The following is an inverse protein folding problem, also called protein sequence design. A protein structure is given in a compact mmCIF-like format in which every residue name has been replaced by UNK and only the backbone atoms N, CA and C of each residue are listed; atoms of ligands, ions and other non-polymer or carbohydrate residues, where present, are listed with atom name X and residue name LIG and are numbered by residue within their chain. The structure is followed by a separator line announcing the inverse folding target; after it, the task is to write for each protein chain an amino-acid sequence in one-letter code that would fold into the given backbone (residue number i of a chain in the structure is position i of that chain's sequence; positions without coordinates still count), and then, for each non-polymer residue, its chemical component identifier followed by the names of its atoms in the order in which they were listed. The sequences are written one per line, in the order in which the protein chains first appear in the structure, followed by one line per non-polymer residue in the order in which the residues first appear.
data_IF_705691489987
#
_entry.id   IF_705691489987
#
_cell.length_a   1.000
_cell.length_b   1.000
_cell.length_c   1.000
_cell.angle_alpha   90.00
_cell.angle_beta   90.00
_cell.angle_gamma   90.00
#
_symmetry.space_group_name_H-M   'P 1'
#
loop_
_entity.id
_entity.type
_entity.pdbx_description
1 polymer ?
#
# COMPACT_ATOMS: atom_id res chain seq x y z
N UNK A 1 -8.72 8.79 3.83
CA UNK A 1 -8.33 8.29 2.70
C UNK A 1 -7.80 10.23 1.93
N UNK A 2 -6.54 9.52 0.93
CA UNK A 2 -6.75 10.84 -0.20
C UNK A 2 -7.60 10.95 -1.42
N UNK A 3 -7.82 12.10 -2.47
CA UNK A 3 -8.26 11.82 -3.77
C UNK A 3 -7.71 11.25 -4.45
N UNK A 4 -6.10 11.84 -4.12
CA UNK A 4 -5.16 11.24 -5.44
C UNK A 4 -5.51 12.19 -7.21
N UNK A 5 -6.49 13.00 -6.67
CA UNK A 5 -6.44 13.82 -8.31
C UNK A 5 -5.62 14.77 -8.38
N UNK A 6 -5.09 15.53 -9.59
CA UNK A 6 -4.58 16.57 -9.33
C UNK A 6 -4.40 17.48 -8.71
N UNK A 7 -5.46 18.03 -8.29
CA UNK A 7 -5.53 18.82 -6.79
C UNK A 7 -6.65 17.76 -5.85
N UNK A 8 -4.76 17.25 -5.14
CA UNK A 8 -4.90 16.31 -3.79
C UNK A 8 -6.07 17.14 -2.97
N UNK A 9 -6.75 16.01 -2.23
CA UNK A 9 -7.35 16.52 -1.09
C UNK A 9 -7.66 15.47 -0.36
N UNK A 10 -7.60 15.22 1.46
CA UNK A 10 -8.13 14.54 2.35
C UNK A 10 -9.59 14.30 2.58
N UNK A 11 -9.92 13.27 2.63
CA UNK A 11 -12.12 12.90 2.56
C UNK A 11 -12.09 12.47 3.96
N UNK A 12 -12.02 13.20 4.74
CA UNK A 12 -12.45 12.75 6.61
C UNK A 12 -14.39 12.23 6.65
N UNK A 13 -14.19 11.41 6.93
CA UNK A 13 -15.59 10.40 7.24
C UNK A 13 -15.42 10.42 9.26
N UNK A 14 -16.73 10.68 9.21
CA UNK A 14 -17.37 10.16 10.87
C UNK A 14 -17.84 8.26 10.69
N UNK A 15 -17.22 7.92 11.73
CA UNK A 15 -17.83 6.47 11.52
C UNK A 15 -18.60 5.92 12.82
N UNK A 16 -20.01 6.23 12.87
CA UNK A 16 -20.41 5.94 13.79
C UNK A 16 -20.85 4.62 14.73
N UNK A 17 -20.69 3.82 15.63
CA UNK A 17 -21.21 2.84 16.09
C UNK A 17 -22.00 1.56 15.53
N UNK A 18 -22.10 2.03 14.64
CA UNK A 18 -23.00 0.81 13.74
C UNK A 18 -22.01 0.75 12.84
N UNK A 19 -20.61 1.18 12.16
CA UNK A 19 -19.95 1.15 10.82
C UNK A 19 -20.33 1.74 10.26
N UNK A 20 -21.42 2.73 10.28
CA UNK A 20 -21.75 3.49 8.83
C UNK A 20 -20.54 4.92 9.35
N UNK A 21 -20.49 5.18 7.63
CA UNK A 21 -19.89 5.91 7.85
C UNK A 21 -19.88 7.49 7.09
N UNK A 22 -19.93 8.51 7.44
CA UNK A 22 -20.82 9.64 6.54
C UNK A 22 -19.02 10.81 6.07
N UNK A 23 -19.17 11.09 5.19
CA UNK A 23 -18.13 12.34 4.52
C UNK A 23 -18.28 13.65 5.74
N UNK A 24 -17.21 14.34 6.62
CA UNK A 24 -17.61 15.33 6.92
C UNK A 24 -17.07 16.59 6.61
N UNK A 25 -15.49 16.03 5.99
CA UNK A 25 -14.83 17.60 5.45
C UNK A 25 -14.14 16.78 4.06
N UNK A 26 -13.74 17.85 3.27
CA UNK A 26 -12.70 17.46 2.15
C UNK A 26 -11.73 18.66 2.26
N UNK A 27 -10.31 18.47 2.46
CA UNK A 27 -9.68 18.85 2.82
C UNK A 27 -8.43 19.31 1.65
N UNK A 28 -8.00 20.00 1.01
CA UNK A 28 -7.11 20.08 -0.12
C UNK A 28 -5.56 19.86 0.82
N UNK A 29 -4.73 19.03 0.15
CA UNK A 29 -3.56 18.96 0.29
C UNK A 29 -2.13 19.82 0.26
N UNK A 30 -2.59 20.74 -0.72
CA UNK A 30 -1.59 21.74 -1.00
C UNK A 30 -0.63 21.36 -1.90
N UNK A 31 -0.96 19.97 -2.44
CA UNK A 31 -0.01 19.58 -3.15
C UNK A 31 -0.64 18.56 -4.52
N UNK A 32 -0.04 18.23 -5.51
CA UNK A 32 -0.74 17.40 -6.71
C UNK A 32 -1.10 15.86 -6.77
N UNK A 33 -1.90 14.98 -6.42
CA UNK A 33 -2.08 13.91 -6.72
C UNK A 33 -1.29 13.23 -8.27
N UNK A 34 -1.31 12.03 -8.38
CA UNK A 34 -0.68 11.21 -9.52
C UNK A 34 -1.76 11.45 -10.76
N UNK A 35 -3.22 11.60 -10.46
CA UNK A 35 -4.29 11.82 -11.37
C UNK A 35 -4.78 10.76 -12.35
N UNK A 36 -3.78 11.01 -13.77
CA UNK A 36 -4.30 10.29 -15.03
C UNK A 36 -3.14 9.04 -14.87
N UNK A 37 -1.90 9.67 -13.73
CA UNK A 37 -0.69 9.05 -14.47
C UNK A 37 -0.83 6.96 -14.23
N UNK A 38 -0.72 6.40 -15.31
CA UNK A 38 -0.98 4.83 -14.99
C UNK A 38 0.33 4.09 -16.10
N UNK A 39 1.38 4.05 -14.78
CA UNK A 39 2.40 4.24 -15.38
C UNK A 39 2.53 2.53 -15.57
N UNK A 40 2.05 1.55 -14.76
CA UNK A 40 2.04 -0.30 -15.04
C UNK A 40 1.34 -0.47 -16.03
N UNK A 41 -0.31 -0.14 -15.52
CA UNK A 41 -1.17 -0.92 -16.23
C UNK A 41 -1.49 -0.05 -17.45
N UNK A 42 -1.11 0.78 -17.94
CA UNK A 42 -1.08 1.80 -19.22
C UNK A 42 -2.66 2.10 -19.41
N UNK A 43 -3.29 1.15 -18.50
CA UNK A 43 -4.64 1.71 -18.91
C UNK A 43 -5.26 3.12 -18.09
N UNK A 44 -6.08 3.64 -19.18
CA UNK A 44 -6.59 5.37 -18.40
C UNK A 44 -7.39 4.47 -17.46
N UNK A 45 -8.56 3.54 -17.77
CA UNK A 45 -9.50 3.35 -15.76
C UNK A 45 -8.76 2.69 -14.98
N UNK A 46 -7.30 2.30 -14.72
CA UNK A 46 -6.39 1.69 -13.96
C UNK A 46 -6.70 2.52 -12.49
N UNK A 47 -6.78 2.06 -11.09
CA UNK A 47 -6.47 2.92 -10.08
C UNK A 47 -5.43 2.98 -10.07
N UNK A 48 -5.12 4.31 -9.27
CA UNK A 48 -3.71 5.09 -9.28
C UNK A 48 -2.83 4.20 -8.01
N UNK A 49 -3.85 3.59 -7.26
CA UNK A 49 -3.26 2.33 -6.12
C UNK A 49 -2.52 1.31 -6.46
N UNK A 50 -2.22 1.18 -7.91
CA UNK A 50 -1.69 -0.02 -8.65
C UNK A 50 -0.26 -0.26 -8.08
N UNK A 51 0.29 0.68 -7.83
CA UNK A 51 1.96 0.72 -7.62
C UNK A 51 2.20 1.24 -6.21
N UNK A 52 1.34 1.17 -5.23
CA UNK A 52 1.62 1.52 -4.20
C UNK A 52 0.52 1.48 -3.08
N UNK A 53 0.88 1.09 -1.50
CA UNK A 53 0.21 1.04 -0.63
C UNK A 53 0.44 2.01 0.67
N UNK A 54 -0.40 2.34 1.87
CA UNK A 54 -0.12 3.19 2.57
C UNK A 54 0.47 4.64 2.22
N UNK A 55 -0.52 5.42 1.49
CA UNK A 55 -0.06 6.95 1.28
C UNK A 55 -0.98 7.57 2.27
N UNK A 56 -1.18 7.39 3.18
CA UNK A 56 -1.94 7.89 3.94
C UNK A 56 -2.05 7.47 5.01
N UNK A 57 -1.11 8.05 6.29
CA UNK A 57 -0.76 7.19 7.84
C UNK A 57 -1.42 8.65 8.73
N UNK A 58 -1.29 7.75 10.24
CA UNK A 58 -1.76 8.63 11.37
C UNK A 58 -0.28 8.20 11.89
N UNK A 59 0.00 9.35 13.00
CA UNK A 59 0.93 9.56 13.89
C UNK A 59 0.36 7.86 15.21
N UNK A 60 1.62 7.56 15.50
CA UNK A 60 0.92 6.51 16.60
C UNK A 60 0.43 7.42 17.72
N UNK A 61 0.45 8.52 18.13
CA UNK A 61 0.21 9.55 19.36
C UNK A 61 -1.32 10.45 18.55
N UNK A 62 -2.11 9.87 17.21
CA UNK A 62 -2.91 10.44 17.06
C UNK A 62 -2.83 12.23 16.59
N UNK A 63 -1.80 12.91 16.69
CA UNK A 63 -1.90 14.31 16.45
C UNK A 63 -1.59 14.55 15.03
N UNK A 64 -1.17 13.94 14.22
CA UNK A 64 -1.05 14.32 13.00
C UNK A 64 -1.28 12.94 11.84
N UNK A 65 -1.42 13.50 10.91
CA UNK A 65 -2.24 13.01 9.58
C UNK A 65 -0.82 13.32 8.61
N UNK A 66 -0.37 12.54 7.94
CA UNK A 66 0.40 12.43 7.17
C UNK A 66 -0.31 11.54 5.31
N UNK A 67 0.15 12.50 4.03
CA UNK A 67 -0.08 12.16 3.21
C UNK A 67 0.68 12.54 1.83
N UNK A 68 0.71 11.47 1.12
CA UNK A 68 1.93 11.66 -0.41
C UNK A 68 0.58 12.32 -1.35
N UNK A 69 1.50 13.57 -1.94
CA UNK A 69 0.98 14.09 -3.09
C UNK A 69 1.89 13.49 -4.63
N UNK A 70 1.50 12.02 -5.00
CA UNK A 70 2.26 11.42 -6.38
C UNK A 70 2.78 12.19 -7.65
N UNK A 71 1.81 13.27 -7.82
CA UNK A 71 2.02 13.66 -9.12
C UNK A 71 3.19 15.19 -8.78
N UNK A 72 3.78 15.54 -7.82
CA UNK A 72 4.61 16.40 -7.52
C UNK A 72 6.10 16.48 -6.58
N UNK A 73 5.90 14.85 -6.06
CA UNK A 73 6.37 14.03 -5.39
C UNK A 73 7.02 15.11 -3.85
N UNK A 74 5.73 15.16 -2.94
CA UNK A 74 5.59 16.19 -2.42
C UNK A 74 4.47 15.24 -0.79
N UNK A 75 5.05 15.82 0.15
CA UNK A 75 3.62 15.26 1.60
C UNK A 75 3.19 16.38 2.22
N UNK A 76 2.24 15.78 2.47
CA UNK A 76 1.56 16.92 3.14
C UNK A 76 1.22 16.53 4.60
N UNK A 77 1.51 17.37 5.79
CA UNK A 77 0.79 16.79 6.98
C UNK A 77 -0.26 17.48 7.38
N UNK A 78 -1.05 17.45 8.45
CA UNK A 78 -1.72 17.75 8.90
C UNK A 78 -1.93 17.62 10.71
N UNK A 79 -2.49 18.41 11.23
CA UNK A 79 -2.80 18.43 13.06
C UNK A 79 -4.30 17.98 12.84
N UNK A 80 -4.52 16.34 13.81
CA UNK A 80 -5.98 16.16 13.77
C UNK A 80 -6.29 17.12 15.49
N UNK A 81 -7.23 17.55 15.14
CA UNK A 81 -7.74 17.99 16.72
C UNK A 81 -8.70 17.01 17.30
N UNK A 82 -8.97 17.42 18.46
CA UNK A 82 -9.84 16.80 19.14
C UNK A 82 -11.06 16.47 18.89
N UNK A 83 -11.53 17.20 18.45
CA UNK A 83 -13.24 16.64 17.15
C UNK A 83 -12.60 15.76 15.95
N UNK A 84 -11.59 15.31 15.64
CA UNK A 84 -11.30 14.45 14.54
C UNK A 84 -10.72 15.74 13.38
N UNK A 85 -11.20 16.66 13.16
CA UNK A 85 -11.08 18.01 12.34
C UNK A 85 -9.33 18.07 12.08
N UNK A 86 -9.18 17.91 10.44
CA UNK A 86 -7.54 17.96 10.23
C UNK A 86 -7.68 19.66 9.64
N UNK A 87 -6.59 19.76 10.26
CA UNK A 87 -6.15 21.12 9.96
C UNK A 87 -4.51 21.44 9.14
N UNK A 88 -4.24 21.71 7.77
CA UNK A 88 -3.19 21.48 7.14
C UNK A 88 -2.08 22.43 7.62
N UNK A 89 -0.85 21.82 7.93
CA UNK A 89 0.26 22.46 8.96
C UNK A 89 1.37 22.67 7.58
N UNK A 90 1.68 21.49 6.53
CA UNK A 90 2.93 21.94 5.71
C UNK A 90 2.74 20.92 4.42
N UNK A 91 3.29 21.71 3.34
CA UNK A 91 3.32 21.25 2.35
C UNK A 91 4.87 21.00 1.75
N UNK A 92 5.61 19.73 1.72
CA UNK A 92 7.06 19.42 1.32
C UNK A 92 7.33 18.74 0.42
N UNK A 93 8.64 19.00 -0.86
CA UNK A 93 8.52 18.21 -1.52
C UNK A 93 9.77 17.00 -0.70
N UNK A 94 9.49 16.28 -1.33
CA UNK A 94 10.43 15.06 -0.90
C UNK A 94 11.94 14.77 -1.39
N UNK A 95 12.12 15.98 -2.57
CA UNK A 95 13.82 16.31 -3.11
C UNK A 95 13.78 14.90 -3.83
N UNK A 96 12.75 13.70 -4.49
CA UNK A 96 13.05 13.08 -5.03
C UNK A 96 14.07 13.54 -6.32
N UNK A 97 14.92 13.03 -7.15
CA UNK A 97 15.38 12.87 -8.13
C UNK A 97 14.50 13.01 -9.68
N UNK A 98 14.11 12.19 -9.40
CA UNK A 98 13.15 11.75 -10.92
C UNK A 98 11.49 12.60 -10.49
N UNK A 99 11.51 13.56 -10.93
CA UNK A 99 10.40 14.76 -10.71
C UNK A 99 9.12 14.44 -11.43
N UNK A 100 7.87 14.53 -11.15
CA UNK A 100 6.63 14.85 -11.89
C UNK A 100 6.12 12.91 -11.50
N UNK A 101 5.30 12.67 -12.41
CA UNK A 101 4.86 11.47 -12.22
C UNK A 101 5.69 10.03 -12.18
N UNK A 102 6.86 10.00 -12.85
CA UNK A 102 7.48 9.09 -12.77
C UNK A 102 8.26 8.55 -11.33
N UNK A 103 8.52 9.62 -10.67
CA UNK A 103 8.78 9.77 -9.61
C UNK A 103 7.97 8.57 -8.42
N UNK A 104 6.41 9.64 -8.32
CA UNK A 104 5.42 9.23 -7.34
C UNK A 104 5.76 8.71 -5.75
N UNK A 105 5.70 9.80 -5.04
CA UNK A 105 5.61 9.59 -3.98
C UNK A 105 4.43 8.44 -3.33
N UNK A 106 4.31 7.39 -2.95
CA UNK A 106 3.35 6.29 -2.80
C UNK A 106 3.07 5.71 -1.43
N UNK A 107 4.34 5.72 -0.70
CA UNK A 107 3.69 5.37 0.71
C UNK A 107 4.54 5.64 1.93
N UNK A 108 4.27 5.92 2.97
CA UNK A 108 4.74 6.40 3.85
C UNK A 108 5.09 5.43 5.39
N UNK A 109 5.97 5.53 6.20
CA UNK A 109 6.54 5.07 7.05
C UNK A 109 6.71 6.39 8.12
N UNK A 110 6.27 6.17 9.84
CA UNK A 110 6.57 7.10 10.24
C UNK A 110 7.29 6.56 11.77
N UNK A 111 8.67 7.13 12.00
CA UNK A 111 9.19 6.70 13.46
C UNK A 111 9.44 7.96 14.76
N UNK A 112 8.34 7.54 15.11
CA UNK A 112 8.06 8.83 16.40
C UNK A 112 9.43 8.78 17.28
N UNK A 113 9.95 7.91 17.78
CA UNK A 113 11.10 8.22 18.69
C UNK A 113 12.36 9.22 17.88
N UNK A 114 12.68 8.99 16.15
CA UNK A 114 13.64 10.10 16.00
C UNK A 114 12.76 10.83 15.11
N UNK A 115 11.38 10.97 15.18
CA UNK A 115 10.66 11.78 14.54
C UNK A 115 11.12 11.92 12.87
N UNK A 116 11.00 10.64 12.32
CA UNK A 116 11.45 10.94 10.90
C UNK A 116 10.22 9.83 10.45
N UNK A 117 10.01 10.74 8.84
CA UNK A 117 8.97 10.06 8.43
C UNK A 117 9.44 9.39 6.84
N UNK A 118 9.90 8.55 6.68
CA UNK A 118 9.89 7.92 5.79
C UNK A 118 9.35 7.99 4.41
N UNK A 119 9.45 8.66 3.49
CA UNK A 119 8.44 8.28 2.36
C UNK A 119 9.09 7.81 0.73
N UNK A 120 8.15 6.79 0.38
CA UNK A 120 8.76 5.50 -0.67
C UNK A 120 8.32 6.24 -1.93
N UNK A 121 8.68 5.93 -2.83
CA UNK A 121 8.37 6.37 -4.10
C UNK A 121 8.40 5.04 -5.33
N UNK A 122 7.22 5.17 -5.97
CA UNK A 122 7.05 3.66 -6.82
C UNK A 122 8.13 3.17 -7.45
N UNK A 123 9.00 4.08 -7.95
CA UNK A 123 10.08 3.89 -8.82
C UNK A 123 11.79 4.50 -8.26
N UNK A 124 12.98 4.46 -8.68
CA UNK A 124 13.88 4.48 -8.26
C UNK A 124 14.55 5.51 -9.39
N UNK A 125 15.97 5.73 -8.84
CA UNK A 125 16.74 5.24 -7.99
C UNK A 125 16.49 5.27 -6.69
N UNK A 126 15.80 7.07 -6.24
CA UNK A 126 15.50 7.65 -5.21
C UNK A 126 14.18 6.95 -4.50
N UNK A 127 14.36 5.60 -4.55
CA UNK A 127 13.14 4.87 -3.61
C UNK A 127 12.82 5.69 -2.24
N UNK A 128 14.17 5.59 -1.25
CA UNK A 128 13.18 5.97 -0.35
C UNK A 128 13.79 7.51 0.15
N UNK A 129 13.04 8.48 0.56
CA UNK A 129 13.60 9.78 0.81
C UNK A 129 13.03 9.67 2.66
N UNK A 130 14.12 10.87 3.10
CA UNK A 130 13.55 10.68 4.68
C UNK A 130 12.79 12.44 4.68
N UNK A 131 11.95 12.80 5.76
CA UNK A 131 12.03 14.06 6.16
C UNK A 131 11.97 14.02 7.85
N UNK A 132 12.69 15.27 8.37
CA UNK A 132 12.03 14.93 9.70
C UNK A 132 11.22 16.06 9.90
N UNK A 133 10.10 15.28 11.13
CA UNK A 133 8.92 15.93 11.47
C UNK A 133 9.53 16.73 12.93
N UNK A 134 9.07 18.11 13.01
CA UNK A 134 8.96 18.94 14.19
C UNK A 134 7.90 18.68 15.16
N UNK A 135 8.04 18.82 16.37
CA UNK A 135 6.82 18.98 17.44
C UNK A 135 5.50 19.95 16.87
N UNK A 136 5.82 20.30 15.86
CA UNK A 136 4.32 21.04 15.02
C UNK A 136 3.73 20.68 14.30
N UNK A 137 4.37 19.25 13.55
CA UNK A 137 4.19 18.68 12.68
C UNK A 137 4.74 19.18 11.41
N UNK A 138 5.87 20.27 11.23
CA UNK A 138 6.31 20.95 10.03
C UNK A 138 7.22 19.41 9.41
N UNK A 139 7.84 19.81 8.36
CA UNK A 139 8.11 19.30 7.72
C UNK A 139 9.51 19.63 6.44
N UNK A 140 10.70 18.84 7.34
CA UNK A 140 12.14 19.50 6.27
C UNK A 140 12.74 18.12 6.06
N UNK A 141 12.79 18.13 4.36
CA UNK A 141 13.23 17.16 3.46
C UNK A 141 14.66 16.65 3.73
N UNK A 142 15.35 15.56 4.22
CA UNK A 142 16.78 15.20 4.36
C UNK A 142 17.72 15.19 3.76
N UNK A 143 18.43 15.53 3.15
CA UNK A 143 19.76 15.06 2.40
C UNK A 143 19.73 13.47 1.83
N UNK A 144 19.55 12.64 2.93
CA UNK A 144 19.96 11.52 2.40
C UNK A 144 19.08 10.92 1.80
N UNK A 145 19.39 9.70 0.56
CA UNK A 145 18.50 9.08 -0.15
C UNK A 145 18.98 7.16 -0.37
N UNK A 146 18.22 6.73 -0.87
CA UNK A 146 17.87 5.08 -0.54
C UNK A 146 17.03 4.40 -2.05
N UNK A 147 18.39 3.43 -1.93
CA UNK A 147 17.70 2.75 -3.22
C UNK A 147 16.90 1.05 -2.37
N UNK A 148 16.07 0.55 -3.21
CA UNK A 148 15.56 -0.58 -3.06
C UNK A 148 16.47 -1.38 -4.31
N UNK A 149 16.76 -0.73 -5.22
CA UNK A 149 17.48 -1.57 -6.10
C UNK A 149 19.02 -2.27 -5.57
N UNK A 150 18.99 -3.08 -5.91
CA UNK A 150 20.78 -4.05 -6.34
C UNK A 150 21.56 -4.43 -7.58
N UNK A 151 22.55 -4.64 -7.35
CA UNK A 151 23.39 -4.77 -8.53
C UNK A 151 22.66 -5.65 -9.69
N UNK A 152 22.39 -6.29 -9.64
CA UNK A 152 21.14 -7.72 -10.26
C UNK A 152 19.85 -7.12 -11.15
N UNK A 153 19.44 -6.19 -9.99
CA UNK A 153 18.50 -5.56 -10.30
C UNK A 153 17.54 -3.67 -10.14
N UNK A 154 18.18 -3.33 -11.57
CA UNK A 154 18.42 -1.74 -11.29
C UNK A 154 17.15 -1.10 -11.19
N UNK A 155 16.16 -1.85 -11.89
CA UNK A 155 15.22 -1.39 -12.13
C UNK A 155 13.55 -1.49 -11.15
N UNK A 156 14.39 -1.33 -10.14
CA UNK A 156 12.57 -2.32 -8.97
C UNK A 156 11.54 -1.24 -9.01
N UNK A 157 10.58 -1.61 -8.65
CA UNK A 157 9.25 -1.03 -8.50
C UNK A 157 8.44 -1.36 -7.33
N UNK A 158 9.15 -0.49 -6.32
CA UNK A 158 8.52 -0.84 -4.95
C UNK A 158 7.07 -0.13 -4.82
N UNK A 159 6.42 -1.05 -3.53
CA UNK A 159 4.90 -0.69 -3.21
C UNK A 159 4.47 -0.43 -2.39
N UNK A 160 5.35 -0.74 -1.23
CA UNK A 160 4.98 -0.34 0.31
C UNK A 160 5.70 -0.06 1.15
N UNK A 161 6.18 0.71 2.26
CA UNK A 161 7.22 0.62 2.85
C UNK A 161 6.19 0.92 4.44
N UNK A 162 7.24 0.07 5.43
CA UNK A 162 6.84 -0.42 6.85
C UNK A 162 8.19 -0.23 7.79
N UNK A 163 7.53 0.24 8.57
CA UNK A 163 8.70 0.14 9.85
C UNK A 163 8.34 -1.04 10.87
N UNK A 164 9.15 -1.26 11.39
CA UNK A 164 9.04 -2.51 12.42
C UNK A 164 8.64 -1.67 13.72
N UNK A 165 7.72 -2.50 14.33
CA UNK A 165 6.94 -2.03 15.81
C UNK A 165 7.82 -1.23 16.53
N UNK A 166 9.01 -1.96 16.45
CA UNK A 166 10.63 -1.35 17.56
C UNK A 166 11.21 -0.75 16.75
N UNK A 167 10.88 0.20 15.92
CA UNK A 167 11.35 1.28 14.82
C UNK A 167 12.68 0.60 14.60
N UNK A 168 13.55 -0.59 14.59
CA UNK A 168 14.95 -0.91 13.95
C UNK A 168 15.03 -1.36 12.74
N UNK A 169 13.44 -1.53 11.97
CA UNK A 169 14.14 -1.90 10.50
C UNK A 169 12.80 -1.32 9.74
N UNK A 170 13.13 -1.28 8.28
CA UNK A 170 12.31 -0.52 7.56
C UNK A 170 12.23 -1.56 6.28
N UNK A 171 11.49 -1.74 6.10
CA UNK A 171 11.05 -2.90 5.13
C UNK A 171 10.04 -2.12 3.22
N UNK A 172 10.92 -2.81 2.72
CA UNK A 172 10.10 -1.72 1.47
C UNK A 172 10.06 -2.99 0.65
N UNK A 173 8.54 -3.29 0.42
CA UNK A 173 7.83 -3.84 -0.55
C UNK A 173 8.37 -4.16 -2.10
N UNK A 174 9.21 -4.99 -2.75
CA UNK A 174 9.47 -4.53 -4.41
C UNK A 174 8.92 -6.13 -5.31
N UNK A 175 7.86 -5.29 -6.32
CA UNK A 175 7.00 -5.98 -7.21
C UNK A 175 8.13 -6.29 -8.65
N UNK A 176 7.35 -6.27 -9.53
CA UNK A 176 8.17 -6.48 -10.89
C UNK A 176 9.46 -5.49 -10.79
N UNK A 177 10.30 -6.54 -12.13
CA UNK A 177 11.04 -5.64 -12.74
C UNK A 177 10.65 -5.24 -14.65
N UNK A 178 9.90 -6.45 -14.89
CA UNK A 178 9.16 -6.83 -15.94
C UNK A 178 8.13 -7.06 -15.97
N UNK A 179 7.30 -6.57 -16.87
CA UNK A 179 5.96 -6.92 -16.69
C UNK A 179 5.69 -7.58 -17.80
N UNK A 180 4.50 -8.44 -18.02
CA UNK A 180 4.18 -9.60 -18.96
C UNK A 180 3.79 -8.47 -20.53
N UNK A 181 4.41 -8.65 -21.62
CA UNK A 181 4.38 -8.14 -22.67
C UNK A 181 3.24 -7.65 -23.28
N UNK A 182 2.09 -8.54 -22.81
CA UNK A 182 0.97 -8.27 -23.48
C UNK A 182 -0.33 -8.64 -22.26
N UNK A 183 -1.31 -8.03 -22.30
CA UNK A 183 -2.50 -8.27 -21.58
C UNK A 183 -3.42 -9.69 -21.73
N UNK A 184 -3.88 -10.55 -21.12
CA UNK A 184 -4.21 -11.76 -21.76
C UNK A 184 -5.41 -11.36 -22.76
N UNK A 185 -5.96 -10.31 -23.27
CA UNK A 185 -6.61 -10.12 -24.41
C UNK A 185 -5.87 -9.21 -25.90
N UNK A 186 -4.22 -9.57 -25.41
CA UNK A 186 -3.41 -10.10 -26.29
C UNK A 186 -2.94 -8.52 -26.73
N UNK A 187 -3.78 -7.21 -25.99
CA UNK A 187 -3.75 -5.78 -25.73
C UNK A 187 -2.15 -5.42 -25.22
N UNK A 188 -1.17 -4.44 -25.74
CA UNK A 188 0.08 -4.01 -25.08
C UNK A 188 -0.15 -3.73 -23.51
N UNK A 189 0.65 -4.20 -23.07
CA UNK A 189 0.55 -3.37 -21.67
C UNK A 189 1.91 -2.35 -22.07
N UNK A 190 1.44 -0.87 -21.63
CA UNK A 190 2.00 0.19 -21.29
C UNK A 190 3.22 0.00 -20.69
N UNK A 191 4.44 0.77 -20.87
CA UNK A 191 5.64 0.66 -20.25
C UNK A 191 5.74 2.16 -19.63
N UNK A 192 6.06 1.63 -18.05
CA UNK A 192 7.25 2.89 -17.45
C UNK A 192 8.19 3.78 -18.48
N UNK A 193 7.76 4.86 -18.21
CA UNK A 193 8.97 5.65 -19.17
C UNK A 193 10.04 5.95 -18.06
N UNK A 194 11.22 5.68 -18.82
CA UNK A 194 12.74 6.20 -18.23
C UNK A 194 12.61 7.64 -18.35
N UNK A 195 13.68 8.21 -17.21
CA UNK A 195 13.40 9.89 -17.41
C UNK A 195 13.80 10.72 -18.74
N UNK A 196 14.66 9.89 -19.70
CA UNK A 196 14.81 10.00 -21.01
C UNK A 196 13.65 9.71 -22.07
N UNK A 197 12.24 9.63 -21.19
CA UNK A 197 11.51 8.98 -22.10
C UNK A 197 11.02 7.92 -22.94
N UNK A 198 12.44 7.34 -22.80
CA UNK A 198 12.28 5.31 -23.42
C UNK A 198 11.56 4.54 -22.63
N UNK A 199 10.29 3.66 -23.56
CA UNK A 199 9.57 3.11 -22.57
C UNK A 199 11.08 2.15 -21.86
N UNK A 200 10.16 1.66 -20.86
CA UNK A 200 10.98 0.91 -19.44
C UNK A 200 10.28 -0.42 -19.68
N UNK A 201 10.43 -1.95 -19.58
CA UNK A 201 9.86 -3.07 -19.45
C UNK A 201 10.23 -3.61 -17.65
N UNK A 202 8.84 -3.89 -17.60
CA UNK A 202 8.44 -4.08 -15.82
C UNK A 202 8.40 -5.59 -16.07
N UNK A 203 8.79 -6.72 -15.77
CA UNK A 203 8.67 -7.99 -15.62
C UNK A 203 8.92 -8.76 -14.46
N UNK A 204 7.94 -9.80 -13.86
CA UNK A 204 7.91 -10.75 -13.11
C UNK A 204 9.11 -11.24 -13.74
N UNK A 205 10.06 -11.37 -12.29
CA UNK A 205 11.58 -12.03 -12.77
C UNK A 205 11.75 -13.83 -12.26
N UNK A 206 11.23 -14.53 -12.90
CA UNK A 206 11.79 -16.03 -12.79
C UNK A 206 13.22 -15.93 -13.61
N UNK A 207 14.29 -16.22 -13.35
CA UNK A 207 14.28 -17.06 -12.01
C UNK A 207 15.05 -15.85 -10.42
N UNK A 208 14.78 -14.81 -11.11
CA UNK A 208 15.26 -13.73 -9.78
C UNK A 208 14.17 -13.20 -8.84
N UNK A 209 13.95 -13.80 -7.28
CA UNK A 209 13.33 -13.46 -6.73
C UNK A 209 12.73 -12.16 -6.17
N UNK A 210 11.36 -11.65 -6.58
CA UNK A 210 11.04 -10.78 -5.86
C UNK A 210 10.82 -10.50 -4.61
N UNK A 211 11.44 -10.04 -3.60
CA UNK A 211 11.30 -9.83 -2.41
C UNK A 211 11.14 -9.04 -1.77
N UNK A 212 11.49 -8.83 -0.17
CA UNK A 212 11.81 -7.23 0.77
C UNK A 212 13.17 -7.24 0.57
N UNK A 213 13.23 -5.80 0.79
CA UNK A 213 14.36 -4.98 0.77
C UNK A 213 14.31 -4.52 2.42
N UNK A 214 15.36 -4.71 3.08
CA UNK A 214 15.01 -4.35 4.58
C UNK A 214 16.21 -3.24 4.49
N UNK A 215 16.22 -2.45 5.62
CA UNK A 215 16.91 -1.48 6.00
C UNK A 215 16.93 -1.26 7.70
N UNK A 216 18.00 -1.43 8.11
CA UNK A 216 18.50 -1.18 9.58
C UNK A 216 18.18 0.34 9.76
N UNK A 217 17.59 1.12 11.17
CA UNK A 217 17.30 2.18 10.98
C UNK A 217 17.50 2.44 12.59
N UNK A 218 18.88 3.80 12.84
CA UNK A 218 19.63 3.52 13.58
C UNK A 218 18.93 5.09 14.28
N UNK A 219 19.30 5.30 15.69
CA UNK A 219 18.13 5.97 16.65
C UNK A 219 18.17 7.82 15.91
N UNK A 220 18.73 8.20 14.70
CA UNK A 220 18.33 9.34 14.36
C UNK A 220 17.45 9.08 12.93
N UNK A 221 17.12 7.71 12.70
CA UNK A 221 15.64 7.63 11.77
C UNK A 221 16.90 7.59 10.41
N UNK A 222 18.05 7.44 10.75
CA UNK A 222 18.89 7.11 9.20
C UNK A 222 19.10 5.45 8.67
N UNK A 223 19.18 4.91 7.57
CA UNK A 223 19.32 3.80 7.26
C UNK A 223 20.36 3.38 6.97
N UNK A 224 20.74 1.73 6.94
CA UNK A 224 22.06 0.92 6.53
C UNK A 224 21.89 1.29 4.91
N UNK A 225 22.71 0.27 4.88
CA UNK A 225 22.93 -0.49 3.33
C UNK A 225 21.63 -1.69 3.21
N UNK A 226 20.91 -1.55 2.28
CA UNK A 226 19.63 -2.54 1.97
C UNK A 226 20.53 -3.95 2.22
N UNK A 227 19.91 -4.91 2.80
CA UNK A 227 19.89 -6.30 2.41
C UNK A 227 18.21 -7.02 1.84
N UNK A 228 18.51 -7.07 0.80
CA UNK A 228 17.43 -8.38 0.22
C UNK A 228 17.15 -9.62 0.58
N UNK A 229 16.38 -10.04 0.45
CA UNK A 229 15.48 -11.08 1.21
C UNK A 229 14.03 -11.64 0.27
N UNK A 230 14.47 -12.84 -0.29
CA UNK A 230 13.12 -13.64 -1.14
C UNK A 230 11.97 -13.63 -0.02
N UNK A 231 10.77 -13.41 -0.48
CA UNK A 231 9.59 -13.36 0.16
C UNK A 231 9.38 -14.54 0.36
N UNK A 232 9.46 -15.39 -0.29
CA UNK A 232 8.67 -17.43 -0.29
C UNK A 232 7.66 -16.92 -1.37
N UNK A 233 6.93 -15.57 -2.07
CA UNK A 233 5.73 -16.37 -2.76
C UNK A 233 6.46 -15.59 -4.48
N UNK A 234 5.70 -14.34 -5.05
CA UNK A 234 5.78 -13.76 -6.12
C UNK A 234 5.30 -12.27 -6.05
N UNK A 235 5.99 -11.30 -6.45
CA UNK A 235 6.03 -10.18 -5.84
C UNK A 235 5.59 -9.81 -4.93
N UNK A 236 6.01 -9.60 -3.95
CA UNK A 236 5.60 -8.93 -2.42
C UNK A 236 5.02 -7.52 -2.42
N UNK A 237 3.97 -7.65 -2.17
CA UNK A 237 3.34 -6.36 -2.75
C UNK A 237 2.85 -5.38 -0.96
N UNK A 238 2.87 -6.43 0.16
CA UNK A 238 2.05 -5.54 1.55
C UNK A 238 3.01 -6.47 2.42
N UNK A 239 3.92 -6.28 3.23
CA UNK A 239 4.34 -6.33 4.57
C UNK A 239 3.52 -5.82 5.64
N UNK A 240 2.63 -6.68 6.54
CA UNK A 240 2.00 -6.22 7.30
C UNK A 240 2.66 -6.85 8.49
N UNK A 241 3.09 -5.99 9.82
CA UNK A 241 3.62 -6.93 11.41
C UNK A 241 2.43 -7.22 11.53
N UNK A 242 2.56 -8.19 12.82
CA UNK A 242 1.57 -8.77 13.65
C UNK A 242 1.43 -7.52 14.90
N UNK A 243 0.36 -7.63 15.81
CA UNK A 243 0.06 -6.74 17.04
C UNK A 243 1.07 -7.42 18.27
N UNK A 244 0.48 -8.47 18.39
CA UNK A 244 1.01 -9.15 19.58
C UNK A 244 2.39 -9.83 19.43
N UNK A 245 2.86 -9.86 18.17
CA UNK A 245 4.53 -10.22 17.98
C UNK A 245 5.21 -9.46 16.70
N UNK A 246 5.99 -8.31 17.28
CA UNK A 246 6.42 -7.19 16.93
C UNK A 246 7.57 -7.68 15.62
N UNK A 247 7.87 -8.92 15.78
CA UNK A 247 9.31 -9.62 14.51
C UNK A 247 8.34 -10.56 13.84
N UNK A 248 7.05 -10.45 14.33
CA UNK A 248 6.61 -11.32 12.71
C UNK A 248 5.56 -10.39 11.97
N UNK A 249 5.53 -10.89 10.78
CA UNK A 249 4.53 -10.48 9.84
C UNK A 249 3.73 -11.26 8.76
N UNK A 250 2.90 -11.09 8.29
CA UNK A 250 2.58 -11.54 6.96
C UNK A 250 2.67 -10.52 6.06
N UNK A 251 2.67 -11.15 4.34
CA UNK A 251 3.53 -10.87 3.13
C UNK A 251 2.14 -11.18 2.09
N UNK A 252 1.53 -10.20 1.48
CA UNK A 252 0.71 -10.56 0.43
C UNK A 252 1.69 -10.62 -0.74
N UNK A 253 1.56 -11.83 -1.75
CA UNK A 253 2.04 -11.99 -2.54
C UNK A 253 1.44 -11.98 -3.84
N UNK A 254 1.71 -10.46 -4.65
CA UNK A 254 0.21 -10.21 -5.70
C UNK A 254 0.62 -11.02 -6.67
N UNK A 255 1.81 -11.78 -7.11
CA UNK A 255 1.59 -12.77 -8.40
C UNK A 255 1.62 -14.05 -8.00
N UNK A 256 1.63 -14.49 -6.33
CA UNK A 256 1.90 -15.24 -5.74
C UNK A 256 0.34 -16.17 -5.50
N UNK A 257 -0.09 -14.82 -5.39
CA UNK A 257 -2.04 -15.05 -5.37
C UNK A 257 -2.14 -15.43 -3.32
N UNK A 258 -1.46 -15.00 -2.70
CA UNK A 258 -1.77 -15.95 -1.50
C UNK A 258 -0.54 -15.08 -0.41
N UNK A 259 -0.79 -15.53 1.20
CA UNK A 259 -0.13 -15.11 1.96
C UNK A 259 1.36 -15.87 2.21
N UNK A 260 2.05 -15.22 3.15
CA UNK A 260 3.43 -15.71 3.55
C UNK A 260 3.56 -15.35 5.04
N UNK A 261 3.60 -16.40 5.98
CA UNK A 261 3.89 -15.76 7.50
C UNK A 261 5.61 -15.52 7.49
N UNK A 262 6.17 -14.35 8.12
CA UNK A 262 7.49 -14.41 7.68
C UNK A 262 7.60 -13.99 9.49
N UNK A 263 8.94 -13.61 9.75
CA UNK A 263 9.75 -12.84 10.76
C UNK A 263 11.06 -12.98 10.56
N UNK A 264 11.23 -11.24 11.26
CA UNK A 264 12.29 -10.88 11.19
C UNK A 264 13.66 -11.52 12.57
N UNK A 265 14.56 -11.72 12.43
CA UNK A 265 15.68 -11.66 13.57
C UNK A 265 16.12 -10.50 14.09
N UNK A 266 17.25 -10.38 14.83
CA UNK A 266 17.34 -9.31 15.53
C UNK A 266 18.59 -8.85 14.71
N UNK A 267 19.01 -9.65 13.84
CA UNK A 267 20.16 -9.40 12.27
C UNK A 267 19.79 -8.60 11.06
N UNK A 268 18.30 -8.40 11.33
CA UNK A 268 17.46 -8.13 9.88
C UNK A 268 17.01 -8.83 9.11
N UNK A 269 17.04 -10.46 9.42
CA UNK A 269 17.25 -11.43 8.24
C UNK A 269 15.84 -12.20 8.13
N UNK A 270 15.44 -12.18 7.04
CA UNK A 270 13.90 -12.59 7.36
C UNK A 270 14.12 -14.32 6.82
N UNK A 271 13.32 -14.62 7.46
CA UNK A 271 12.54 -16.11 7.07
C UNK A 271 11.13 -16.38 7.17
N UNK A 272 10.89 -16.97 6.16
CA UNK A 272 9.37 -16.89 5.30
C UNK A 272 8.96 -18.54 5.84
N UNK A 273 7.47 -18.70 5.49
CA UNK A 273 7.07 -19.74 5.65
C UNK A 273 6.45 -20.30 4.73
N UNK A 274 5.66 -21.43 4.19
CA UNK A 274 4.99 -21.82 2.96
C UNK A 274 3.54 -20.57 2.64
N UNK A 275 3.48 -20.07 1.18
CA UNK A 275 2.75 -19.74 0.77
C UNK A 275 1.29 -20.58 1.02
N UNK A 276 0.21 -19.47 1.27
CA UNK A 276 -0.66 -20.08 1.10
C UNK A 276 -1.98 -19.14 0.26
N UNK A 277 -2.12 -19.79 -1.12
CA UNK A 277 -2.52 -19.26 -2.09
C UNK A 277 -3.66 -19.80 -1.78
N UNK A 278 -4.76 -18.68 -2.67
CA UNK A 278 -6.61 -18.34 -2.57
C UNK A 278 -6.61 -19.63 -3.71
N UNK A 279 -8.05 -19.79 -4.02
CA UNK A 279 -8.49 -20.87 -5.16
C UNK A 279 -8.11 -19.50 -6.24
N UNK A 280 -6.83 -20.24 -7.10
CA UNK A 280 -6.96 -19.78 -8.41
C UNK A 280 -7.48 -20.49 -9.56
N UNK A 281 -8.51 -21.41 -9.35
CA UNK A 281 -9.13 -22.33 -10.99
C UNK A 281 -9.51 -21.59 -11.86
N UNK A 282 -10.25 -19.73 -11.93
CA UNK A 282 -10.20 -19.25 -12.60
C UNK A 282 -9.44 -18.85 -13.49
N UNK A 283 -8.00 -19.24 -13.23
CA UNK A 283 -6.84 -19.42 -14.06
C UNK A 283 -5.97 -18.78 -14.05
N UNK A 284 -5.64 -17.13 -13.49
CA UNK A 284 -5.12 -16.42 -13.52
C UNK A 284 -4.77 -15.94 -12.10
N UNK A 285 -3.54 -14.90 -11.98
CA UNK A 285 -3.57 -14.82 -10.32
C UNK A 285 -4.46 -13.48 -10.29
N UNK A 286 -4.94 -13.34 -8.93
CA UNK A 286 -5.96 -12.37 -9.07
C UNK A 286 -5.36 -11.30 -8.72
N UNK A 287 -4.07 -10.95 -8.86
CA UNK A 287 -3.03 -10.01 -7.93
C UNK A 287 -3.43 -10.16 -5.94
N UNK A 288 -3.09 -10.81 -5.42
CA UNK A 288 -3.62 -10.67 -3.92
C UNK A 288 -2.54 -9.19 -3.37
N UNK A 289 -3.03 -8.34 -3.25
CA UNK A 289 -2.06 -6.74 -2.60
C UNK A 289 -2.62 -6.62 -1.32
N UNK A 290 -3.74 -5.69 -0.92
CA UNK A 290 -3.31 -4.72 0.05
C UNK A 290 -4.12 -5.80 1.37
N UNK A 291 -3.78 -5.79 2.47
CA UNK A 291 -3.64 -6.18 3.85
C UNK A 291 -4.11 -6.05 4.51
N UNK A 292 -5.04 -6.02 5.96
CA UNK A 292 -5.81 -6.12 6.97
C UNK A 292 -5.35 -6.90 8.12
N UNK A 293 -4.49 -6.43 8.88
CA UNK A 293 -4.34 -8.08 9.78
C UNK A 293 -5.55 -7.32 11.16
N UNK A 294 -6.40 -8.54 12.18
CA UNK A 294 -6.87 -7.97 12.67
C UNK A 294 -6.41 -7.70 14.54
N UNK A 295 -6.81 -6.73 15.14
CA UNK A 295 -5.94 -6.52 16.38
C UNK A 295 -5.87 -7.40 17.38
N UNK A 296 -6.24 -8.89 17.14
CA UNK A 296 -6.00 -10.14 18.21
C UNK A 296 -5.27 -10.90 17.12
N UNK A 297 -4.59 -10.68 16.03
CA UNK A 297 -3.83 -11.06 15.01
C UNK A 297 -4.58 -13.16 14.93
N UNK A 298 -6.02 -12.74 14.87
CA UNK A 298 -6.38 -14.00 14.62
C UNK A 298 -6.75 -14.28 12.73
N UNK A 299 -7.05 -13.26 12.24
CA UNK A 299 -7.56 -13.15 10.91
C UNK A 299 -6.72 -12.35 9.91
N UNK A 300 -5.89 -12.43 9.01
CA UNK A 300 -5.72 -11.46 7.90
C UNK A 300 -6.74 -11.32 6.90
N UNK A 301 -7.02 -10.20 6.25
CA UNK A 301 -7.70 -9.95 5.14
C UNK A 301 -7.25 -9.37 4.34
N UNK A 302 -7.05 -10.04 2.97
CA UNK A 302 -6.40 -9.86 1.62
C UNK A 302 -7.86 -9.33 0.70
N UNK A 303 -7.16 -8.09 -0.22
CA UNK A 303 -7.38 -7.91 -1.11
C UNK A 303 -7.13 -8.46 -2.41
N UNK A 304 -8.16 -8.90 -3.07
CA UNK A 304 -8.17 -9.54 -4.28
C UNK A 304 -8.51 -8.90 -5.17
N UNK A 305 -7.25 -8.10 -6.05
CA UNK A 305 -7.57 -7.07 -6.82
C UNK A 305 -8.33 -7.14 -8.26
N UNK A 306 -7.81 -8.52 -8.92
CA UNK A 306 -8.36 -8.77 -9.81
C UNK A 306 -9.54 -9.49 -9.95
N UNK A 307 -10.03 -9.99 -8.66
CA UNK A 307 -11.20 -10.64 -8.51
C UNK A 307 -12.60 -9.57 -7.99
N UNK A 308 -12.38 -8.75 -7.65
CA UNK A 308 -12.31 -7.61 -6.87
C UNK A 308 -13.42 -7.80 -5.38
N UNK A 309 -12.83 -8.22 -4.47
CA UNK A 309 -13.07 -9.11 -3.25
C UNK A 309 -12.49 -9.28 -2.25
N UNK A 310 -12.65 -9.95 -1.03
CA UNK A 310 -11.82 -9.92 -0.10
C UNK A 310 -11.66 -11.56 0.09
N UNK A 311 -10.24 -11.88 0.45
CA UNK A 311 -9.87 -12.98 1.01
C UNK A 311 -10.38 -13.08 2.21
N UNK A 312 -10.03 -13.67 3.68
CA UNK A 312 -9.69 -13.92 5.16
C UNK A 312 -9.14 -15.20 5.16
N UNK A 313 -8.10 -14.96 5.80
CA UNK A 313 -6.83 -16.14 6.36
C UNK A 313 -6.89 -16.01 7.56
N UNK A 314 -6.46 -17.43 8.55
CA UNK A 314 -7.09 -17.27 9.91
C UNK A 314 -5.18 -17.69 10.61
N UNK A 315 -5.02 -17.17 11.25
CA UNK A 315 -3.41 -16.96 12.14
C UNK A 315 -3.57 -18.20 13.37
N UNK A 316 -2.47 -19.01 13.29
CA UNK A 316 -2.82 -19.49 14.10
C UNK A 316 -1.02 -20.32 14.54
N UNK A 317 -0.44 -19.73 15.37
CA UNK A 317 0.90 -19.00 15.68
C UNK A 317 1.51 -19.00 14.48
N UNK A 318 2.49 -19.67 13.58
CA UNK A 318 3.24 -19.47 12.73
C UNK A 318 2.65 -19.73 11.19
N UNK A 319 1.31 -20.28 11.79
CA UNK A 319 0.18 -21.15 10.64
C UNK A 319 -0.64 -20.49 10.01
N UNK A 320 -0.80 -20.03 8.60
CA UNK A 320 -1.94 -19.73 7.79
C UNK A 320 -2.91 -20.33 7.48
N UNK A 321 -4.03 -20.38 7.27
CA UNK A 321 -4.98 -20.89 6.43
C UNK A 321 -5.72 -20.13 6.41
N UNK A 322 -6.59 -20.25 4.64
CA UNK A 322 -7.76 -20.01 4.41
C UNK A 322 -9.12 -19.67 5.41
N UNK A 323 -9.47 -19.18 5.78
CA UNK A 323 -11.06 -18.98 6.74
C UNK A 323 -12.15 -18.53 5.67
N UNK A 324 -11.92 -17.73 4.78
CA UNK A 324 -13.14 -17.48 3.58
C UNK A 324 -12.72 -17.01 1.90
N UNK A 325 -12.89 -17.85 1.05
CA UNK A 325 -12.65 -17.40 -0.22
C UNK A 325 -13.55 -17.51 -1.41
N UNK A 326 -14.22 -16.34 -1.19
CA UNK A 326 -14.16 -15.00 -0.91
C UNK A 326 -14.69 -14.81 0.50
N UNK A 327 -14.50 -13.94 1.32
CA UNK A 327 -14.80 -13.65 3.05
C UNK A 327 -15.97 -12.17 2.05
N UNK A 328 -16.17 -11.77 0.93
CA UNK A 328 -17.58 -11.00 0.97
C UNK A 328 -17.80 -11.00 -0.86
N UNK A 329 -18.64 -10.65 -1.19
CA UNK A 329 -19.70 -10.63 -2.20
C UNK A 329 -18.13 -10.13 -3.42
N UNK A 330 -18.09 -10.29 -4.67
CA UNK A 330 -17.65 -9.37 -5.13
C UNK A 330 -18.50 -8.09 -6.02
N UNK A 331 -17.49 -6.69 -5.48
CA UNK A 331 -18.36 -5.44 -6.16
C UNK A 331 -17.81 -5.25 -7.51
N UNK A 332 -19.04 -4.99 -8.02
CA UNK A 332 -18.89 -5.14 -9.63
C UNK A 332 -17.78 -3.31 -9.94
N UNK A 333 -17.00 -3.41 -10.78
CA UNK A 333 -16.51 -2.13 -11.43
C UNK A 333 -17.71 -1.80 -12.61
N UNK A 334 -17.18 -0.88 -13.38
CA UNK A 334 -17.81 -0.04 -14.20
C UNK A 334 -17.55 -0.88 -15.45
N UNK A 335 -16.98 -1.47 -15.77
CA UNK A 335 -16.24 -2.64 -16.73
C UNK A 335 -15.27 -1.91 -17.65
N UNK A 336 -14.38 -0.99 -17.46
CA UNK A 336 -13.61 -0.60 -18.51
C UNK A 336 -11.79 -1.00 -17.81
N UNK A 337 -12.08 -1.08 -16.65
CA UNK A 337 -10.81 -1.83 -16.42
C UNK A 337 -10.49 -3.51 -16.30
N UNK A 338 -9.16 -3.60 -16.77
CA UNK A 338 -9.22 -4.99 -16.52
C UNK A 338 -7.58 -5.43 -15.83
N UNK A 339 -7.61 -6.29 -14.98
CA UNK A 339 -6.45 -6.86 -14.04
C UNK A 339 -5.70 -7.49 -14.89
N UNK A 340 -4.55 -8.29 -14.00
CA UNK A 340 -3.60 -8.78 -14.96
C UNK A 340 -4.05 -10.55 -15.79
N UNK A 341 -5.46 -10.68 -14.76
CA UNK A 341 -6.25 -12.04 -15.00
C UNK A 341 -6.88 -11.79 -16.04
N UNK A 342 -7.70 -10.72 -16.60
CA UNK A 342 -8.13 -9.72 -17.92
C UNK A 342 -9.73 -10.37 -17.27
N UNK A 343 -9.89 -10.38 -16.17
CA UNK A 343 -11.27 -10.01 -15.95
C UNK A 343 -11.37 -8.87 -15.84
N UNK A 344 -12.69 -8.19 -15.66
CA UNK A 344 -13.09 -6.81 -15.06
C UNK A 344 -12.72 -6.68 -13.75
N UNK A 345 -12.62 -5.87 -13.30
CA UNK A 345 -12.11 -5.43 -11.55
C UNK A 345 -12.70 -3.85 -11.48
N UNK A 346 -13.40 -4.08 -10.14
CA UNK A 346 -13.28 -2.86 -9.52
C UNK A 346 -12.34 -2.00 -8.83
N UNK A 347 -11.16 -2.39 -9.23
CA UNK A 347 -10.31 -1.90 -8.50
C UNK A 347 -10.17 -1.57 -7.43
N UNK A 348 -10.20 -2.57 -6.46
CA UNK A 348 -9.97 -2.29 -5.11
C UNK A 348 -8.33 -1.97 -4.54
N UNK A 349 -8.27 -1.68 -3.43
CA UNK A 349 -6.77 -1.08 -3.35
C UNK A 349 -6.97 -0.68 -1.90
N UNK A 350 -6.39 0.33 -0.95
CA UNK A 350 -6.10 0.20 0.49
C UNK A 350 -7.12 0.13 1.03
N UNK A 351 -7.21 -1.04 2.10
CA UNK A 351 -8.41 -1.06 3.27
C UNK A 351 -7.82 -1.17 4.98
N UNK A 352 -8.55 -0.87 5.47
CA UNK A 352 -8.35 -0.52 6.72
C UNK A 352 -9.69 -0.91 8.05
N UNK A 353 -8.76 -1.59 9.13
CA UNK A 353 -9.52 -2.31 10.23
C UNK A 353 -10.01 -1.20 11.13
N UNK A 354 -10.92 -1.43 11.66
CA UNK A 354 -11.35 -0.87 13.25
C UNK A 354 -10.29 -1.21 14.24
N UNK A 355 -9.71 0.04 15.28
CA UNK A 355 -8.73 -0.93 15.98
C UNK A 355 -9.60 -1.99 17.03
N UNK A 356 -10.89 -1.84 17.30
CA UNK A 356 -11.87 -3.29 18.05
C UNK A 356 -11.97 -3.93 17.05
N UNK A 357 -11.49 -4.17 15.92
CA UNK A 357 -11.52 -5.47 15.01
C UNK A 357 -12.64 -5.62 14.28
N UNK A 358 -14.04 -4.66 14.66
CA UNK A 358 -15.06 -5.14 14.19
C UNK A 358 -15.43 -4.49 13.27
N UNK A 359 -14.71 -3.97 12.16
CA UNK A 359 -15.15 -3.32 10.92
C UNK A 359 -14.01 -3.00 9.94
N UNK A 360 -14.22 -3.17 8.88
CA UNK A 360 -13.41 -3.72 7.75
C UNK A 360 -13.44 -2.41 6.42
N UNK A 361 -12.71 -1.33 5.97
CA UNK A 361 -13.35 -0.33 5.08
C UNK A 361 -12.39 -1.09 3.95
N UNK A 362 -12.74 -1.00 3.11
CA UNK A 362 -12.15 -1.33 1.33
C UNK A 362 -12.57 -0.09 0.07
N UNK A 363 -11.41 0.69 -0.41
CA UNK A 363 -11.99 1.20 -1.48
C UNK A 363 -11.66 -0.02 -2.95
N UNK A 364 -13.20 0.48 -3.44
CA UNK A 364 -13.36 -0.15 -5.07
C UNK A 364 -13.13 1.24 -5.66
N UNK A 365 -12.00 1.34 -6.58
CA UNK A 365 -11.79 3.15 -7.26
C UNK A 365 -12.32 2.81 -8.20
N UNK A 366 -12.24 1.57 -9.41
CA UNK A 366 -13.49 2.03 -10.52
C UNK A 366 -15.16 1.11 -10.00
N UNK A 367 -15.04 1.01 -8.91
CA UNK A 367 -16.46 1.09 -8.62
C UNK A 367 -17.06 2.55 -7.76
N UNK A 368 -16.28 3.50 -7.77
CA UNK A 368 -15.87 4.91 -7.20
C UNK A 368 -16.43 4.12 -5.68
N UNK A 369 -16.49 3.65 -4.76
CA UNK A 369 -17.06 3.37 -3.75
C UNK A 369 -15.76 2.95 -2.43
N UNK A 370 -16.44 3.10 -1.50
CA UNK A 370 -15.47 3.23 -0.04
C UNK A 370 -16.80 2.08 0.23
N UNK A 371 -16.26 0.94 0.92
CA UNK A 371 -17.25 0.02 1.55
C UNK A 371 -17.06 -0.27 2.80
N UNK A 372 -17.52 -0.16 3.81
CA UNK A 372 -17.09 -0.74 4.83
C UNK A 372 -17.75 -1.91 5.61
N UNK A 373 -17.68 -3.06 5.52
CA UNK A 373 -17.90 -3.99 6.22
C UNK A 373 -17.83 -4.33 7.81
N UNK A 374 -18.77 -5.03 8.68
CA UNK A 374 -18.58 -5.76 9.70
C UNK A 374 -18.04 -7.06 9.64
N UNK A 375 -17.21 -7.18 10.62
CA UNK A 375 -15.83 -8.50 10.49
C UNK A 375 -16.66 -9.80 11.15
N UNK A 376 -16.84 -10.79 10.94
CA UNK A 376 -18.13 -11.82 11.72
C UNK A 376 -16.86 -13.33 11.88
N UNK A 377 -17.30 -13.52 13.32
CA UNK A 377 -15.90 -14.55 13.55
C UNK A 377 -15.79 -15.66 13.38
N UNK A 378 -15.93 -16.32 12.10
CA UNK A 378 -15.47 -16.90 11.15
C UNK A 378 -14.65 -16.75 9.13
N UNK A 379 -14.69 -15.05 9.79
CA UNK A 379 -13.41 -14.50 9.21
C UNK A 379 -14.97 -14.15 7.67
N UNK A 380 -16.38 -13.98 7.81
CA UNK A 380 -16.81 -13.61 6.63
C UNK A 380 -16.71 -12.14 6.95
N UNK A 381 -17.46 -11.46 6.14
CA UNK A 381 -17.73 -10.04 5.89
C UNK A 381 -19.30 -9.69 4.99
N UNK A 382 -19.74 -8.83 6.47
CA UNK A 382 -20.81 -8.78 5.60
C UNK A 382 -20.69 -6.38 5.34
N UNK A 383 -21.36 -6.14 4.41
CA UNK A 383 -21.23 -5.04 4.30
C UNK A 383 -22.40 -4.03 4.99
N UNK A 384 -22.13 -3.15 5.34
CA UNK A 384 -22.87 -2.02 6.49
C UNK A 384 -23.06 -1.01 6.05
N UNK A 385 -22.21 -0.54 4.99
CA UNK A 385 -22.36 1.27 4.12
C UNK A 385 -21.23 1.18 3.35
N UNK A 386 -21.45 2.14 2.39
CA UNK A 386 -21.13 2.50 0.61
C UNK A 386 -20.92 4.07 1.11
N UNK A 387 -20.03 4.35 0.67
CA UNK A 387 -20.11 6.15 0.53
C UNK A 387 -19.50 6.37 -1.35
N UNK A 388 -20.06 6.97 -1.88
CA UNK A 388 -19.45 7.47 -2.93
C UNK A 388 -17.86 7.97 -2.84
N UNK A 389 -16.92 7.82 -3.89
CA UNK A 389 -15.64 8.18 -3.75
C UNK A 389 -15.09 9.24 -4.78
N UNK A 390 -14.54 9.65 -5.52
CA UNK A 390 -13.92 9.90 -6.43
C UNK A 390 -13.25 9.05 -7.71
N UNK A 391 -13.35 8.67 -9.21
CA UNK A 391 -13.47 7.65 -10.07
C UNK A 391 -11.76 7.33 -10.02
N UNK A 392 -11.29 6.02 -9.96
CA UNK A 392 -10.18 5.42 -9.96
C UNK A 392 -8.60 5.94 -9.28
N UNK A 393 -9.08 7.61 -8.48
CA UNK A 393 -7.85 8.21 -8.42
C UNK A 393 -7.75 7.69 -6.40
N UNK A 394 -8.29 7.28 -5.85
CA UNK A 394 -8.68 7.38 -4.30
C UNK A 394 -7.10 6.44 -4.05
N UNK A 395 -6.75 7.05 -2.89
CA UNK A 395 -5.86 5.65 -2.59
C UNK A 395 -5.71 6.20 -0.49
N UNK A 396 -5.38 4.85 0.18
CA UNK A 396 -4.65 5.53 1.17
C UNK A 396 -6.09 5.22 2.27
N UNK A 397 -5.84 4.33 3.17
CA UNK A 397 -6.89 4.71 4.34
C UNK A 397 -6.04 4.38 5.67
N UNK A 398 -6.95 5.58 6.38
CA UNK A 398 -6.16 5.78 8.04
C UNK A 398 -7.18 5.72 8.75
N UNK A 399 -7.41 5.38 10.42
CA UNK A 399 -8.21 5.87 11.23
C UNK A 399 -8.32 5.80 12.53
N UNK A 400 -8.80 5.88 13.57
CA UNK A 400 -8.63 5.39 14.93
C UNK A 400 -10.26 5.06 15.63
#
# INVERSE_FOLDING_TARGET
MQTNENQNAVIHYLRSGSGRITEVERIPTGGAGSGVFKPISGQASAPNAFEGAGSVILSPDRRFLFTTNGGDNSVSSFSVGDDGKLSLVDVKRTGNIVTGPSGTAKSLAYAPSSGTLFVLHAFGPDHVRLMSVDREGRLTARPERYTANTPDKADRVSTMVVLSPDEKFLLVGTTFDELPTANPDGSPILWVRRPDGTPKSIASNAPDPDGLVIFRVDAHGTLDRPSFHDAGGGSPFYPAFLHSRPDHLVIGEAVGDGLVMGSIDPDGRLSVGPLVQIDTSAGRPSELCWLAVSPDDQFVFATNFGYSNISSFRIDGNVLSIAQDPACPKVTGDGTFRALNGTVSSGPSDNWMTPDGVYLYQIYGNASKLVGYAVQPDGSLDEVTSASIPYNSPQGLAGF
#
